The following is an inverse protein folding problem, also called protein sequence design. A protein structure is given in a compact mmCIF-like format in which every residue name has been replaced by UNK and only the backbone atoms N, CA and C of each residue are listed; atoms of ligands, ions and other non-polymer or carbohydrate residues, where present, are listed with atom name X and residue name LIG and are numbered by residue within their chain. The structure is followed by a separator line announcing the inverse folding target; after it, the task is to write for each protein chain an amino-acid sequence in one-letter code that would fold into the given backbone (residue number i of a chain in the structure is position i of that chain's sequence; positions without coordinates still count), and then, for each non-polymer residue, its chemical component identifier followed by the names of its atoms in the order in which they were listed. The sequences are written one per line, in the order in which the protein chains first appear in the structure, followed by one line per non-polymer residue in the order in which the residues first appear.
data_IF_708001574131
#
_entry.id   IF_708001574131
#
_cell.length_a   1.000
_cell.length_b   1.000
_cell.length_c   1.000
_cell.angle_alpha   90.00
_cell.angle_beta   90.00
_cell.angle_gamma   90.00
#
_symmetry.space_group_name_H-M   'P 1'
#
loop_
_entity.id
_entity.type
_entity.pdbx_description
1 polymer ?
#
# COMPACT_ATOMS: atom_id res chain seq x y z
N UNK A 1 6.26 -14.96 -9.98
CA UNK A 1 5.45 -14.70 -8.28
C UNK A 1 4.24 -13.90 -8.46
N UNK A 2 4.54 -12.52 -8.41
CA UNK A 2 3.27 -11.90 -8.71
C UNK A 2 2.12 -11.85 -9.70
N UNK A 3 2.53 -12.92 -11.09
CA UNK A 3 1.72 -13.10 -11.75
C UNK A 3 0.60 -14.09 -11.12
N UNK A 4 0.91 -14.93 -10.67
CA UNK A 4 0.73 -16.04 -9.96
C UNK A 4 -0.66 -15.46 -8.88
N UNK A 5 0.03 -14.17 -8.20
CA UNK A 5 -0.87 -14.04 -6.74
C UNK A 5 -1.95 -13.24 -7.39
N UNK A 6 -1.34 -12.79 -8.55
CA UNK A 6 -2.49 -12.08 -9.19
C UNK A 6 -3.93 -12.69 -10.00
N UNK A 7 -3.37 -13.72 -10.55
CA UNK A 7 -4.58 -14.97 -11.18
C UNK A 7 -5.06 -15.55 -9.82
N UNK A 8 -4.51 -16.50 -8.87
CA UNK A 8 -5.27 -16.46 -7.41
C UNK A 8 -6.01 -15.26 -6.95
N UNK A 9 -6.14 -14.20 -7.17
CA UNK A 9 -6.94 -13.02 -6.76
C UNK A 9 -8.04 -13.09 -7.12
N UNK A 10 -8.45 -13.25 -8.88
CA UNK A 10 -9.21 -13.52 -9.18
C UNK A 10 -10.36 -14.49 -9.47
N UNK A 11 -9.60 -15.99 -8.79
CA UNK A 11 -10.51 -16.84 -8.65
C UNK A 11 -10.61 -17.13 -7.10
N UNK A 12 -9.84 -16.41 -6.72
CA UNK A 12 -10.49 -16.69 -5.39
C UNK A 12 -10.38 -15.10 -4.78
N UNK A 13 -11.47 -14.29 -4.66
CA UNK A 13 -11.97 -13.27 -4.43
C UNK A 13 -12.27 -12.86 -2.72
N UNK A 14 -12.89 -13.64 -2.42
CA UNK A 14 -13.14 -13.73 -0.54
C UNK A 14 -12.05 -14.59 0.37
N UNK A 15 -10.48 -14.39 -0.61
CA UNK A 15 -9.03 -14.64 -0.13
C UNK A 15 -8.37 -13.61 0.46
N UNK A 16 -8.20 -13.04 1.16
CA UNK A 16 -6.75 -11.99 0.93
C UNK A 16 -5.27 -12.61 0.59
N UNK A 17 -5.17 -11.63 -0.64
CA UNK A 17 -3.85 -12.51 -1.58
C UNK A 17 -3.11 -11.09 -1.45
N UNK A 18 -1.77 -11.50 -0.37
CA UNK A 18 -0.57 -10.90 -0.65
C UNK A 18 0.80 -11.01 -1.53
N UNK A 19 1.39 -10.22 -2.07
CA UNK A 19 2.49 -10.10 -2.15
C UNK A 19 3.68 -9.01 -1.63
N UNK A 20 4.56 -9.78 -1.30
CA UNK A 20 5.23 -8.91 -0.99
C UNK A 20 6.91 -8.74 -2.00
N UNK A 21 7.55 -7.93 -2.46
CA UNK A 21 8.75 -7.61 -2.68
C UNK A 21 9.91 -7.83 -1.33
N UNK A 22 11.22 -8.40 -2.02
CA UNK A 22 12.24 -8.13 -0.82
C UNK A 22 12.84 -7.25 -0.76
N UNK A 23 12.92 -6.06 -1.81
CA UNK A 23 12.74 -4.12 -1.98
C UNK A 23 11.96 -4.09 -2.75
N UNK A 24 11.24 -2.29 -2.53
CA UNK A 24 9.88 -2.15 -3.04
C UNK A 24 10.65 -2.14 -4.73
N UNK A 25 11.80 -1.84 -4.75
CA UNK A 25 12.96 -1.25 -6.17
C UNK A 25 12.92 -2.20 -7.45
N UNK A 26 12.70 -3.87 -6.30
CA UNK A 26 12.06 -4.57 -6.91
C UNK A 26 11.34 -5.48 -7.93
N UNK A 27 10.19 -4.60 -7.72
CA UNK A 27 9.07 -4.92 -8.10
C UNK A 27 9.24 -4.22 -9.76
N UNK A 28 10.22 -3.59 -10.14
CA UNK A 28 10.01 -3.62 -11.52
C UNK A 28 10.35 -4.74 -12.70
N UNK A 29 10.59 -5.91 -11.87
CA UNK A 29 11.34 -7.09 -12.71
C UNK A 29 9.63 -7.40 -12.91
N UNK A 30 8.41 -6.80 -12.44
CA UNK A 30 7.68 -8.10 -12.84
C UNK A 30 6.39 -6.23 -13.09
N UNK A 31 7.03 -5.31 -13.76
CA UNK A 31 6.53 -4.18 -14.38
C UNK A 31 5.41 -4.72 -15.33
N UNK A 32 5.78 -5.90 -16.28
CA UNK A 32 4.72 -5.72 -17.08
C UNK A 32 3.37 -6.18 -16.74
N UNK A 33 3.47 -7.10 -15.24
CA UNK A 33 2.45 -7.72 -14.61
C UNK A 33 1.53 -6.37 -13.93
N UNK A 34 2.57 -5.86 -14.02
CA UNK A 34 1.72 -4.87 -13.19
C UNK A 34 0.86 -3.80 -14.27
N UNK A 35 1.77 -3.01 -15.26
CA UNK A 35 1.34 -2.41 -16.11
C UNK A 35 -0.13 -3.37 -16.70
N UNK A 36 -0.01 -4.98 -17.29
CA UNK A 36 -0.79 -4.71 -18.51
C UNK A 36 -1.59 -5.71 -18.01
N UNK A 37 -1.47 -6.20 -16.01
CA UNK A 37 -2.66 -6.98 -15.88
C UNK A 37 -3.69 -6.38 -14.51
N UNK A 38 -2.06 -5.63 -13.16
CA UNK A 38 -2.76 -5.25 -12.51
C UNK A 38 -3.45 -4.14 -11.95
N UNK A 39 -2.91 -2.94 -13.57
CA UNK A 39 -2.73 -1.78 -13.24
C UNK A 39 -4.89 -1.47 -14.34
N UNK A 40 -4.49 -2.48 -15.01
CA UNK A 40 -5.65 -2.09 -16.38
C UNK A 40 -6.79 -3.22 -16.75
N UNK A 41 -6.44 -4.46 -16.11
CA UNK A 41 -7.54 -5.98 -15.94
C UNK A 41 -8.40 -5.65 -15.87
N UNK A 42 -9.10 -4.68 -15.06
CA UNK A 42 -10.47 -4.67 -15.00
C UNK A 42 -11.20 -3.56 -16.08
N UNK A 43 -10.19 -2.91 -16.67
CA UNK A 43 -10.60 -2.14 -17.86
C UNK A 43 -10.81 -2.77 -18.78
N UNK A 44 -9.75 -3.97 -19.53
CA UNK A 44 -9.54 -4.93 -20.35
C UNK A 44 -10.31 -5.52 -20.16
N UNK A 45 -10.59 -6.15 -19.41
CA UNK A 45 -11.33 -7.77 -19.02
C UNK A 45 -12.62 -7.66 -18.07
N UNK A 46 -12.77 -6.53 -17.48
CA UNK A 46 -13.52 -6.64 -16.41
C UNK A 46 -13.64 -7.58 -14.98
N UNK A 47 -12.09 -7.73 -15.00
CA UNK A 47 -11.46 -8.73 -13.83
C UNK A 47 -11.22 -8.01 -13.06
N UNK A 48 -11.35 -8.05 -11.69
CA UNK A 48 -11.60 -7.20 -10.27
C UNK A 48 -10.61 -7.84 -9.56
N UNK A 49 -9.32 -7.29 -9.09
CA UNK A 49 -8.40 -7.91 -8.41
C UNK A 49 -8.43 -7.30 -7.18
N UNK A 50 -8.47 -8.36 -6.13
CA UNK A 50 -8.22 -7.73 -4.84
C UNK A 50 -6.73 -7.90 -4.05
N UNK A 51 -5.79 -8.21 -5.00
CA UNK A 51 -4.38 -7.69 -4.02
C UNK A 51 -3.76 -7.17 -3.78
N UNK A 52 -2.77 -7.45 -2.69
CA UNK A 52 -2.72 -6.03 -2.14
C UNK A 52 -1.01 -6.56 -2.63
N UNK A 53 -0.08 -5.66 -2.73
CA UNK A 53 1.43 -5.46 -2.57
C UNK A 53 1.95 -4.63 -1.71
N UNK A 54 2.95 -5.12 -1.45
CA UNK A 54 3.34 -4.77 -0.23
C UNK A 54 4.73 -4.33 -0.64
N UNK A 55 5.15 -3.12 -0.37
CA UNK A 55 6.29 -2.52 -1.62
C UNK A 55 6.86 -1.84 -0.12
N UNK A 56 8.33 -2.36 0.51
CA UNK A 56 9.51 -1.58 0.97
C UNK A 56 9.98 -0.51 0.66
N UNK A 57 9.84 0.86 0.99
CA UNK A 57 10.09 2.26 0.27
C UNK A 57 10.64 2.57 2.10
N UNK A 58 11.69 3.34 0.82
CA UNK A 58 12.34 4.44 2.69
C UNK A 58 13.84 4.68 2.58
N UNK A 59 14.54 5.73 2.74
CA UNK A 59 16.05 5.64 2.88
C UNK A 59 16.54 5.01 4.05
N UNK A 60 16.81 3.69 4.36
CA UNK A 60 16.97 3.15 5.54
C UNK A 60 18.17 3.32 5.59
N UNK A 61 19.71 3.51 4.82
CA UNK A 61 20.85 3.10 4.87
C UNK A 61 21.19 1.81 4.26
N UNK A 62 20.53 1.05 2.88
CA UNK A 62 20.60 0.21 2.49
C UNK A 62 21.25 0.53 0.74
N UNK A 63 21.51 1.81 0.43
CA UNK A 63 22.11 2.08 -0.84
C UNK A 63 20.59 2.43 -1.89
N UNK A 64 20.82 3.16 -2.84
CA UNK A 64 19.91 3.33 -3.74
C UNK A 64 18.93 3.07 -4.34
N UNK A 65 19.31 1.06 -4.75
CA UNK A 65 18.33 0.14 -5.65
C UNK A 65 18.00 -0.11 -4.21
N UNK A 66 17.81 -0.53 -3.08
CA UNK A 66 16.79 -0.40 -2.33
C UNK A 66 15.64 0.23 -1.32
N UNK A 67 16.09 2.01 -1.47
CA UNK A 67 15.16 3.00 -0.93
C UNK A 67 13.90 2.95 -1.58
N UNK A 68 13.68 3.03 -2.88
CA UNK A 68 12.21 3.63 -3.22
C UNK A 68 11.64 2.36 -4.41
N UNK A 69 10.33 1.96 -3.74
CA UNK A 69 9.84 1.57 -4.64
C UNK A 69 9.44 2.14 -5.57
N UNK A 70 9.43 3.59 -6.12
CA UNK A 70 8.72 4.20 -7.17
C UNK A 70 7.70 3.98 -6.93
N UNK A 71 6.84 5.04 -5.94
CA UNK A 71 5.36 5.72 -5.94
C UNK A 71 5.05 6.04 -6.77
N UNK A 72 5.77 7.04 -7.45
CA UNK A 72 5.56 8.25 -8.68
C UNK A 72 5.17 7.08 -9.77
N UNK A 73 5.20 6.14 -10.37
CA UNK A 73 5.46 5.15 -11.34
C UNK A 73 3.36 4.45 -10.77
N UNK A 74 3.25 3.88 -9.52
CA UNK A 74 2.09 3.70 -9.23
C UNK A 74 0.80 4.73 -9.08
N UNK A 75 1.19 6.07 -8.53
CA UNK A 75 0.64 7.17 -8.64
C UNK A 75 0.01 7.76 -10.17
N UNK A 76 1.07 7.13 -11.55
CA UNK A 76 0.76 7.73 -12.62
C UNK A 76 -0.14 6.92 -13.34
N UNK A 77 -0.15 5.38 -12.60
CA UNK A 77 -1.11 4.41 -13.13
C UNK A 77 -1.87 4.65 -12.71
N UNK A 78 -2.52 5.21 -11.40
CA UNK A 78 -4.11 5.74 -10.98
C UNK A 78 -5.03 6.35 -12.00
N UNK A 79 -5.96 5.62 -12.69
CA UNK A 79 -6.84 6.21 -13.23
C UNK A 79 -8.42 5.38 -13.25
N UNK A 80 -9.32 6.32 -12.96
CA UNK A 80 -10.75 5.65 -12.81
C UNK A 80 -10.84 4.87 -11.56
N UNK A 81 -9.90 5.11 -10.51
CA UNK A 81 -10.34 4.36 -9.53
C UNK A 81 -9.96 2.62 -9.41
N UNK A 82 -8.98 2.67 -10.59
CA UNK A 82 -8.41 1.01 -10.93
C UNK A 82 -7.49 0.91 -10.05
N UNK A 83 -7.02 1.67 -8.64
CA UNK A 83 -6.25 1.00 -7.59
C UNK A 83 -6.44 2.05 -6.69
N UNK A 84 -5.83 1.56 -5.13
CA UNK A 84 -5.41 2.23 -4.14
C UNK A 84 -3.96 2.46 -3.68
N UNK A 85 -3.45 3.36 -3.51
CA UNK A 85 -1.64 3.52 -3.07
C UNK A 85 -1.84 4.47 -2.06
N UNK A 86 -1.65 3.89 -0.88
CA UNK A 86 -1.26 4.44 0.24
C UNK A 86 0.47 3.95 0.91
N UNK A 87 0.38 4.59 2.37
CA UNK A 87 1.26 4.40 3.01
C UNK A 87 0.94 4.23 4.50
N UNK A 88 0.56 3.80 5.34
CA UNK A 88 0.26 3.73 6.81
C UNK A 88 1.56 3.52 7.81
N UNK A 89 1.15 4.66 8.66
CA UNK A 89 2.43 4.91 9.24
C UNK A 89 1.95 4.50 10.90
N UNK A 90 0.74 3.32 11.34
CA UNK A 90 0.65 3.44 12.47
C UNK A 90 -0.28 1.90 12.22
N UNK A 91 0.18 0.72 13.02
CA UNK A 91 -0.45 -0.49 13.26
C UNK A 91 -1.65 -0.65 12.78
N UNK A 92 -2.61 0.21 13.88
CA UNK A 92 -3.83 -0.04 13.44
C UNK A 92 -4.88 0.52 12.01
N UNK A 93 -4.20 1.25 11.60
CA UNK A 93 -4.45 1.85 10.69
C UNK A 93 -3.72 0.97 8.89
N UNK A 94 -2.51 0.23 9.79
CA UNK A 94 -2.07 -0.66 8.69
C UNK A 94 -3.32 -1.67 8.72
N UNK A 95 -3.74 -2.54 9.84
CA UNK A 95 -4.42 -3.47 10.29
C UNK A 95 -5.66 -3.05 9.39
N UNK A 96 -6.33 -1.86 9.72
CA UNK A 96 -7.76 -1.36 9.37
C UNK A 96 -7.72 -1.16 7.45
N UNK A 97 -5.99 -0.82 6.95
CA UNK A 97 -6.26 -0.89 5.54
C UNK A 97 -6.82 -2.85 4.51
N UNK A 98 -5.96 -3.71 5.37
CA UNK A 98 -6.09 -4.64 5.29
C UNK A 98 -7.83 -5.37 5.22
N UNK A 99 -8.27 -5.01 6.50
CA UNK A 99 -9.52 -5.30 7.03
C UNK A 99 -10.51 -4.57 5.98
N UNK A 100 -10.21 -3.39 5.60
CA UNK A 100 -11.65 -2.86 4.80
C UNK A 100 -11.39 -3.68 3.15
N UNK A 101 -9.75 -3.82 2.71
CA UNK A 101 -9.47 -4.44 1.67
C UNK A 101 -10.62 -6.03 1.44
N UNK A 102 -11.30 -6.61 2.53
CA UNK A 102 -11.79 -7.70 2.60
C UNK A 102 -13.10 -7.17 2.54
N UNK A 103 -13.76 -6.07 3.48
CA UNK A 103 -14.87 -6.11 3.81
C UNK A 103 -16.17 -5.28 2.87
N UNK A 104 -15.31 -5.13 1.78
CA UNK A 104 -15.70 -3.66 0.76
C UNK A 104 -16.19 -4.79 -0.10
N UNK A 105 -17.59 -4.79 -0.82
CA UNK A 105 -18.08 -5.17 -1.65
C UNK A 105 -17.92 -5.67 -3.27
N UNK A 106 -16.42 -4.88 -3.26
CA UNK A 106 -15.24 -4.62 -4.52
C UNK A 106 -14.13 -5.25 -4.73
N UNK A 107 -13.85 -5.10 -5.38
CA UNK A 107 -12.16 -5.38 -5.62
C UNK A 107 -11.21 -4.54 -6.40
N UNK A 108 -9.93 -4.05 -5.63
CA UNK A 108 -9.08 -3.26 -6.42
C UNK A 108 -8.18 -3.57 -5.68
N UNK A 109 -6.87 -3.41 -6.83
CA UNK A 109 -5.62 -3.79 -5.76
C UNK A 109 -5.20 -2.57 -5.20
N UNK A 110 -4.46 -2.98 -4.04
CA UNK A 110 -3.73 -2.31 -3.10
C UNK A 110 -2.39 -2.05 -2.98
N UNK A 111 -1.80 -0.86 -3.30
CA UNK A 111 -0.70 -0.72 -3.32
C UNK A 111 -0.33 -0.04 -1.68
N UNK A 112 0.83 -0.76 -0.81
CA UNK A 112 0.98 0.16 0.62
C UNK A 112 2.81 -0.28 0.41
N UNK A 113 3.03 0.67 0.49
CA UNK A 113 4.67 1.38 0.91
C UNK A 113 4.66 0.81 2.18
N UNK A 114 5.51 0.15 2.53
CA UNK A 114 5.86 -0.29 3.92
C UNK A 114 7.77 -0.40 4.59
N UNK A 115 7.58 1.31 4.83
CA UNK A 115 9.37 1.11 5.33
C UNK A 115 9.55 0.10 5.94
N UNK A 116 10.75 -0.78 6.25
CA UNK A 116 11.32 -1.60 7.11
C UNK A 116 11.65 -1.40 8.21
N UNK A 117 11.90 0.11 8.63
CA UNK A 117 12.48 0.74 10.08
C UNK A 117 11.26 0.36 11.18
N UNK A 118 9.76 0.90 10.19
CA UNK A 118 8.57 0.65 10.93
C UNK A 118 8.75 -0.75 11.84
N UNK A 119 8.74 -1.58 11.33
CA UNK A 119 8.95 -3.45 11.79
C UNK A 119 9.83 -2.99 13.34
N UNK A 120 10.79 -2.36 13.44
CA UNK A 120 11.49 -2.85 14.51
C UNK A 120 10.75 -1.40 15.36
N UNK A 121 10.82 -0.52 14.90
CA UNK A 121 10.54 0.97 15.57
C UNK A 121 9.61 0.71 17.12
N UNK A 122 10.28 0.98 18.26
CA UNK A 122 9.73 1.07 19.37
C UNK A 122 8.46 1.86 19.45
N UNK A 123 8.07 3.01 18.81
CA UNK A 123 6.93 4.21 18.37
C UNK A 123 5.97 3.68 17.94
N UNK A 124 6.40 2.79 16.96
CA UNK A 124 5.56 2.41 15.69
C UNK A 124 4.41 0.69 16.39
N UNK A 125 3.75 1.77 17.44
CA UNK A 125 2.49 1.14 18.15
C UNK A 125 1.38 1.44 18.46
N UNK A 126 0.35 0.92 18.18
CA UNK A 126 -1.33 1.10 19.11
C UNK A 126 -1.93 0.61 19.83
N UNK A 127 -2.96 1.12 20.37
CA UNK A 127 -3.53 0.58 21.77
C UNK A 127 -4.59 -0.68 20.92
N UNK A 128 -4.94 -1.38 21.80
CA UNK A 128 -5.65 -2.94 21.37
C UNK A 128 -7.18 -2.30 21.07
N UNK A 129 -7.26 -1.48 21.45
CA UNK A 129 -8.82 -0.48 21.31
C UNK A 129 -8.83 0.43 19.45
N UNK A 130 -7.81 0.64 19.46
CA UNK A 130 -7.41 1.26 18.12
C UNK A 130 -7.73 0.01 16.72
N UNK A 131 -7.63 -1.15 17.02
CA UNK A 131 -7.81 -2.37 16.44
C UNK A 131 -9.35 -3.09 16.74
N UNK A 132 -10.55 -2.52 17.21
CA UNK A 132 -11.65 -2.83 17.88
C UNK A 132 -12.64 -2.28 16.30
N UNK A 133 -13.87 -3.15 16.37
CA UNK A 133 -14.59 -2.61 15.37
C UNK A 133 -15.34 -1.32 15.07
N UNK A 134 -15.47 -0.94 15.95
CA UNK A 134 -16.04 0.37 16.16
C UNK A 134 -14.80 1.53 15.29
N UNK A 135 -13.66 1.36 15.16
CA UNK A 135 -12.70 1.77 14.57
C UNK A 135 -12.23 1.12 12.76
N UNK A 136 -12.01 2.31 12.28
CA UNK A 136 -11.93 1.92 11.06
C UNK A 136 -10.51 2.62 9.83
N UNK A 137 -10.70 2.62 8.68
CA UNK A 137 -9.26 3.44 8.27
C UNK A 137 -9.05 4.69 8.18
N UNK A 138 -8.19 5.30 8.24
CA UNK A 138 -8.49 6.87 8.02
C UNK A 138 -7.36 7.21 6.66
N UNK A 139 -7.72 8.05 6.47
CA UNK A 139 -6.90 8.28 5.08
C UNK A 139 -6.46 9.48 5.26
N UNK A 140 -6.26 10.36 6.13
CA UNK A 140 -5.43 11.02 6.52
C UNK A 140 -5.59 10.89 7.96
N UNK A 141 -3.73 10.62 8.61
CA UNK A 141 -3.87 10.76 10.40
C UNK A 141 -3.85 12.64 10.20
N UNK A 142 -4.36 12.93 11.82
CA UNK A 142 -3.89 14.10 11.75
C UNK A 142 -2.72 14.71 12.74
N UNK A 143 -2.00 15.46 12.35
CA UNK A 143 -1.27 15.66 13.52
C UNK A 143 -1.62 16.54 14.69
N UNK A 144 -1.47 15.64 16.25
CA UNK A 144 -1.97 16.45 16.91
C UNK A 144 -0.73 17.56 17.77
N UNK A 145 0.33 17.63 17.20
CA UNK A 145 1.44 18.73 17.41
C UNK A 145 1.18 19.99 16.79
N UNK A 146 0.93 20.78 17.82
CA UNK A 146 0.87 22.18 17.89
C UNK A 146 2.12 22.71 17.25
N UNK A 147 3.25 21.92 16.79
CA UNK A 147 4.31 22.97 16.37
C UNK A 147 4.11 23.08 14.91
N UNK A 148 3.51 22.05 14.55
CA UNK A 148 3.47 22.36 12.77
C UNK A 148 2.19 23.01 11.83
N UNK A 149 1.53 24.44 12.95
CA UNK A 149 1.12 25.18 12.45
C UNK A 149 1.99 26.54 12.05
N UNK A 150 3.43 26.31 12.15
CA UNK A 150 3.97 27.48 11.42
C UNK A 150 4.48 27.10 9.77
N UNK A 151 4.06 28.20 8.92
CA UNK A 151 4.43 28.15 7.53
C UNK A 151 5.86 27.54 7.33
N UNK A 152 5.89 26.54 6.15
CA UNK A 152 7.39 26.22 5.73
C UNK A 152 8.29 27.46 5.33
N UNK A 153 9.37 27.84 6.63
CA UNK A 153 10.03 28.74 6.03
C UNK A 153 10.70 28.65 4.66
N UNK A 154 10.26 29.42 3.68
CA UNK A 154 10.83 29.79 2.16
C UNK A 154 12.47 29.26 2.85
N UNK A 155 13.03 28.39 2.07
CA UNK A 155 14.40 28.71 2.01
C UNK A 155 14.74 30.00 1.16
N UNK A 156 15.37 30.88 1.42
CA UNK A 156 15.84 32.18 1.00
C UNK A 156 17.00 31.74 -0.17
#
# INVERSE_FOLDING_TARGET
MLGFEYGYSLVEPNTLTLWEAQFGDFANGAQVIIDQFIASGERKWSRASGLVMLLPHGYEGQGPEHSSARLERFLQLCSNDNMQVMNCTTPANYFHALRRQMHREFRKPLIIMTPKSLLRNKFCTSKLDDFSKNNSFHRVLWDLSLIHISEPTRPR
#
